data_IF_509285201119
#
_entry.id   IF_509285201119
#
_cell.length_a   1.000
_cell.length_b   1.000
_cell.length_c   1.000
_cell.angle_alpha   90.00
_cell.angle_beta   90.00
_cell.angle_gamma   90.00
#
_symmetry.space_group_name_H-M   'P 1'
#
loop_
_entity.id
_entity.type
_entity.pdbx_description
1 polymer ?
#
# COMPACT_ATOMS: atom_id res chain seq x y z
N UNK A 1 22.85 26.80 -8.15
CA UNK A 1 23.97 25.78 -9.05
C UNK A 1 23.17 24.74 -10.50
N UNK A 2 22.13 24.75 -10.44
CA UNK A 2 21.51 23.73 -11.55
C UNK A 2 21.40 24.74 -13.06
N UNK A 3 20.67 26.73 -12.54
CA UNK A 3 20.98 27.50 -13.92
C UNK A 3 22.26 27.64 -14.35
N UNK A 4 23.26 27.86 -13.42
CA UNK A 4 24.54 27.87 -13.68
C UNK A 4 25.21 26.75 -14.89
N UNK A 5 24.88 25.55 -14.53
CA UNK A 5 25.06 24.30 -15.25
C UNK A 5 24.33 24.80 -17.02
N UNK A 6 23.17 24.74 -16.94
CA UNK A 6 22.26 25.17 -17.71
C UNK A 6 22.84 26.39 -18.91
N UNK A 7 23.19 27.74 -18.33
CA UNK A 7 23.65 28.67 -19.21
C UNK A 7 24.76 28.25 -19.73
N UNK A 8 25.83 27.75 -19.15
CA UNK A 8 27.58 26.95 -19.83
C UNK A 8 26.58 25.82 -20.75
N UNK A 9 25.72 24.90 -21.21
CA UNK A 9 25.63 23.91 -21.79
C UNK A 9 24.41 24.44 -22.08
N UNK A 10 24.97 24.87 -23.79
CA UNK A 10 23.40 25.42 -25.10
C UNK A 10 22.69 24.53 -24.99
N UNK A 11 21.29 24.91 -25.34
CA UNK A 11 19.92 24.71 -25.65
C UNK A 11 19.88 23.37 -25.93
N UNK A 12 21.04 23.09 -27.44
CA UNK A 12 21.25 21.93 -27.83
C UNK A 12 21.38 20.51 -27.39
N UNK A 13 22.89 21.07 -26.82
CA UNK A 13 23.41 20.13 -25.77
C UNK A 13 22.44 19.35 -24.98
N UNK A 14 21.30 19.76 -24.18
CA UNK A 14 20.35 19.61 -23.48
C UNK A 14 18.96 18.77 -24.21
N UNK A 15 18.84 19.30 -25.24
CA UNK A 15 17.94 18.36 -26.31
C UNK A 15 18.46 17.10 -26.55
N UNK A 16 20.18 17.14 -27.05
CA UNK A 16 20.98 16.04 -27.36
C UNK A 16 20.83 15.13 -26.34
N UNK A 17 21.09 15.34 -24.96
CA UNK A 17 21.09 14.73 -23.83
C UNK A 17 19.54 13.68 -23.48
N UNK A 18 18.97 14.78 -23.47
CA UNK A 18 17.23 13.99 -23.61
C UNK A 18 16.80 12.91 -24.59
N UNK A 19 17.49 13.13 -25.95
CA UNK A 19 16.43 12.31 -27.18
C UNK A 19 17.96 11.14 -26.82
N UNK A 20 19.29 11.44 -26.78
CA UNK A 20 19.68 10.41 -26.29
C UNK A 20 19.75 9.35 -24.99
N UNK A 21 18.72 9.69 -23.94
CA UNK A 21 18.48 8.68 -23.04
C UNK A 21 17.00 8.73 -23.52
N UNK A 22 16.30 9.32 -23.64
CA UNK A 22 14.91 8.38 -24.27
C UNK A 22 15.50 7.41 -25.58
N UNK A 23 16.54 7.45 -26.19
CA UNK A 23 16.82 6.43 -27.33
C UNK A 23 17.38 4.83 -26.72
N UNK A 24 18.57 5.61 -25.85
CA UNK A 24 18.98 4.89 -24.89
C UNK A 24 17.86 3.43 -23.99
N UNK A 25 16.99 4.04 -23.62
CA UNK A 25 16.50 4.11 -22.68
C UNK A 25 14.69 2.62 -23.86
N UNK A 26 14.38 2.86 -24.71
CA UNK A 26 14.33 2.47 -26.10
C UNK A 26 15.09 1.07 -26.57
N UNK A 27 16.06 1.65 -27.16
CA UNK A 27 17.07 0.43 -27.06
C UNK A 27 16.97 -0.69 -26.43
N UNK A 28 17.76 -0.33 -24.89
CA UNK A 28 17.55 -1.30 -23.79
C UNK A 28 16.55 -2.01 -23.58
N UNK A 29 14.72 -1.35 -23.93
CA UNK A 29 13.45 -2.35 -23.04
C UNK A 29 13.56 -3.13 -24.29
N UNK A 30 13.72 -2.86 -26.03
CA UNK A 30 13.85 -3.85 -26.92
C UNK A 30 14.62 -4.90 -26.73
N UNK A 31 16.09 -4.62 -26.70
CA UNK A 31 17.24 -5.75 -26.65
C UNK A 31 16.87 -6.62 -25.14
N UNK A 32 16.94 -6.07 -24.11
CA UNK A 32 16.67 -6.67 -22.81
C UNK A 32 15.07 -7.76 -22.44
N UNK A 33 14.02 -7.11 -23.35
CA UNK A 33 13.07 -8.37 -23.25
C UNK A 33 12.75 -9.01 -24.23
N UNK A 34 13.30 -8.95 -25.93
CA UNK A 34 13.32 -9.31 -26.46
C UNK A 34 14.44 -10.71 -26.78
N UNK A 35 15.64 -10.23 -26.56
CA UNK A 35 17.48 -10.93 -27.09
C UNK A 35 17.45 -11.75 -25.82
N UNK A 36 17.43 -11.24 -24.51
CA UNK A 36 18.22 -11.60 -23.51
C UNK A 36 16.93 -12.60 -22.67
N UNK A 37 16.12 -12.40 -22.79
CA UNK A 37 14.74 -13.05 -22.10
C UNK A 37 13.97 -13.05 -23.03
N UNK A 38 13.63 -14.12 -24.11
CA UNK A 38 12.43 -14.70 -25.22
C UNK A 38 11.16 -15.30 -24.57
N UNK A 39 10.12 -14.47 -24.55
CA UNK A 39 8.69 -15.11 -23.78
C UNK A 39 8.36 -16.17 -24.51
N UNK A 40 8.50 -17.65 -23.69
CA UNK A 40 8.02 -18.37 -24.02
C UNK A 40 6.84 -19.10 -23.79
N UNK A 41 6.07 -19.17 -24.76
CA UNK A 41 4.61 -18.86 -25.16
C UNK A 41 4.32 -20.59 -24.47
N UNK A 42 4.25 -21.30 -23.18
CA UNK A 42 3.74 -22.18 -22.95
C UNK A 42 2.41 -22.47 -23.05
N UNK A 43 1.80 -23.68 -23.77
CA UNK A 43 -0.20 -23.72 -23.36
C UNK A 43 -0.22 -24.23 -21.95
N UNK A 44 -1.34 -23.79 -21.91
CA UNK A 44 -1.56 -24.08 -20.60
C UNK A 44 -2.05 -25.57 -20.69
N UNK A 45 -2.17 -26.53 -19.53
CA UNK A 45 -1.88 -27.90 -19.63
C UNK A 45 -2.99 -28.31 -18.43
N UNK A 46 -4.20 -29.27 -18.32
CA UNK A 46 -5.12 -29.66 -17.04
C UNK A 46 -4.27 -29.63 -16.16
N UNK A 47 -3.15 -29.46 -15.95
CA UNK A 47 -2.55 -29.95 -14.61
C UNK A 47 -2.56 -28.21 -14.07
N UNK A 48 -2.28 -26.89 -14.92
CA UNK A 48 -2.10 -25.74 -14.39
C UNK A 48 -3.39 -25.24 -13.76
N UNK A 49 -4.53 -26.07 -13.75
CA UNK A 49 -5.89 -25.35 -13.54
C UNK A 49 -6.03 -25.25 -12.30
N UNK A 50 -6.43 -24.56 -11.50
CA UNK A 50 -7.05 -23.97 -10.02
C UNK A 50 -7.37 -25.83 -9.26
N UNK A 51 -6.80 -25.73 -7.95
CA UNK A 51 -7.20 -26.82 -7.73
C UNK A 51 -8.71 -27.55 -7.49
N UNK A 52 -10.02 -26.66 -7.52
CA UNK A 52 -11.42 -27.32 -7.56
C UNK A 52 -11.54 -27.34 -8.75
N UNK A 53 -10.84 -27.00 -10.23
CA UNK A 53 -10.94 -27.03 -11.51
C UNK A 53 -10.21 -28.60 -11.83
N UNK A 54 -9.30 -29.11 -11.29
CA UNK A 54 -8.53 -30.24 -11.37
C UNK A 54 -9.62 -31.29 -10.86
N UNK A 55 -10.12 -30.98 -9.92
CA UNK A 55 -10.74 -32.26 -9.58
C UNK A 55 -12.23 -32.53 -10.62
N UNK A 56 -12.73 -31.13 -11.24
CA UNK A 56 -13.71 -31.20 -11.91
C UNK A 56 -13.29 -31.92 -13.28
N UNK A 57 -12.16 -31.54 -13.79
CA UNK A 57 -11.35 -32.20 -14.55
C UNK A 57 -11.39 -33.57 -14.98
N UNK A 58 -10.75 -34.46 -13.59
CA UNK A 58 -10.61 -35.44 -12.99
C UNK A 58 -12.13 -36.48 -13.07
N UNK A 59 -12.85 -35.85 -12.31
CA UNK A 59 -14.18 -36.31 -12.84
C UNK A 59 -14.29 -36.85 -13.91
N UNK A 60 -15.15 -35.82 -15.08
CA UNK A 60 -15.52 -35.33 -16.20
C UNK A 60 -14.21 -36.93 -17.33
N UNK A 61 -13.27 -36.82 -16.68
CA UNK A 61 -12.50 -37.73 -17.37
C UNK A 61 -12.60 -39.07 -17.00
N UNK A 62 -12.51 -39.19 -15.58
CA UNK A 62 -13.34 -40.66 -15.08
C UNK A 62 -14.97 -41.25 -15.92
N UNK A 63 -15.52 -40.19 -15.74
CA UNK A 63 -16.88 -40.25 -16.81
C UNK A 63 -16.89 -40.75 -18.06
N UNK A 64 -15.94 -40.30 -18.68
CA UNK A 64 -15.82 -40.67 -20.09
C UNK A 64 -14.83 -41.72 -19.93
N UNK A 65 -14.38 -42.32 -19.45
CA UNK A 65 -13.20 -43.43 -19.05
C UNK A 65 -14.68 -44.78 -18.68
N UNK A 66 -15.34 -44.56 -17.62
CA UNK A 66 -16.54 -45.10 -17.47
C UNK A 66 -17.41 -45.33 -18.23
N UNK A 67 -17.79 -44.66 -19.55
CA UNK A 67 -18.56 -45.05 -20.65
C UNK A 67 -17.74 -45.42 -21.58
N UNK A 68 -16.27 -45.38 -22.09
CA UNK A 68 -15.35 -45.70 -22.67
C UNK A 68 -14.43 -46.33 -22.11
N UNK A 69 -14.24 -47.66 -22.11
CA UNK A 69 -13.06 -48.41 -21.48
C UNK A 69 -11.39 -48.07 -22.27
N UNK A 70 -12.12 -47.92 -23.34
CA UNK A 70 -10.81 -47.77 -24.83
C UNK A 70 -10.44 -46.73 -24.44
N UNK A 71 -10.85 -45.50 -23.72
CA UNK A 71 -10.19 -43.86 -24.18
C UNK A 71 -8.81 -43.84 -23.99
N UNK A 72 -8.59 -43.06 -24.34
CA UNK A 72 -6.41 -42.74 -24.47
C UNK A 72 -6.81 -41.56 -23.46
N UNK A 73 -6.84 -41.94 -22.01
CA UNK A 73 -6.65 -41.16 -21.02
C UNK A 73 -5.73 -40.25 -20.87
N UNK A 74 -4.34 -41.04 -21.30
CA UNK A 74 -3.10 -40.37 -20.92
C UNK A 74 -3.18 -38.96 -22.05
N UNK A 75 -3.75 -39.10 -23.62
CA UNK A 75 -3.64 -37.81 -23.92
C UNK A 75 -5.00 -37.38 -23.33
N UNK A 76 -5.97 -37.13 -22.54
CA UNK A 76 -6.36 -36.14 -22.04
C UNK A 76 -6.20 -35.50 -21.07
N UNK A 77 -5.05 -36.58 -20.32
CA UNK A 77 -4.82 -35.71 -19.01
C UNK A 77 -3.53 -34.95 -19.68
N UNK A 78 -2.78 -35.30 -20.48
CA UNK A 78 -1.06 -34.57 -21.09
C UNK A 78 -0.17 -35.26 -20.29
N UNK A 79 0.65 -34.56 -20.84
CA UNK A 79 2.13 -35.13 -20.44
C UNK A 79 2.70 -34.20 -19.22
N UNK A 80 2.20 -33.39 -18.79
CA UNK A 80 2.57 -32.60 -17.95
C UNK A 80 1.83 -32.96 -16.09
N UNK A 81 1.64 -33.85 -16.01
CA UNK A 81 1.30 -34.63 -14.87
C UNK A 81 2.42 -35.46 -14.03
N UNK A 82 1.92 -35.10 -12.64
CA UNK A 82 3.02 -36.45 -11.83
C UNK A 82 2.30 -37.29 -11.80
N UNK A 83 2.97 -38.22 -11.03
CA UNK A 83 2.45 -39.18 -10.86
C UNK A 83 1.48 -39.11 -9.29
N UNK A 84 3.03 -38.38 -8.61
CA UNK A 84 2.30 -38.03 -7.44
C UNK A 84 1.34 -37.18 -7.03
N UNK A 85 1.26 -36.09 -8.07
CA UNK A 85 -0.14 -35.22 -7.65
C UNK A 85 -1.34 -36.01 -8.33
N UNK A 86 -1.30 -37.03 -9.39
CA UNK A 86 -2.45 -37.04 -9.90
C UNK A 86 -3.26 -37.94 -8.70
N UNK A 87 -2.21 -39.30 -7.94
CA UNK A 87 -2.73 -40.11 -6.86
C UNK A 87 -3.49 -39.47 -5.68
N UNK A 88 -2.40 -38.20 -5.39
CA UNK A 88 -2.72 -37.14 -4.19
C UNK A 88 -4.28 -36.07 -3.99
N UNK A 89 -4.45 -36.30 -6.06
CA UNK A 89 -5.93 -35.55 -6.06
C UNK A 89 -6.77 -36.60 -6.42
N UNK A 90 -6.61 -37.49 -7.25
CA UNK A 90 -7.61 -39.07 -7.04
C UNK A 90 -7.95 -39.19 -5.27
N UNK A 91 -6.81 -39.38 -4.47
CA UNK A 91 -7.28 -39.63 -3.57
C UNK A 91 -7.98 -39.08 -2.44
N UNK A 92 -7.81 -37.45 -2.83
CA UNK A 92 -8.49 -36.59 -2.10
C UNK A 92 -10.30 -36.49 -2.46
N UNK A 93 -10.39 -36.32 -3.69
CA UNK A 93 -11.74 -37.04 -4.52
C UNK A 93 -11.95 -38.20 -4.00
N UNK A 94 -11.50 -39.53 -3.78
CA UNK A 94 -12.29 -40.77 -3.24
C UNK A 94 -12.17 -40.88 -1.77
N UNK A 95 -12.06 -39.36 -0.70
CA UNK A 95 -12.35 -39.23 0.21
C UNK A 95 -13.72 -38.35 0.53
N UNK A 96 -13.85 -37.67 -0.45
CA UNK A 96 -15.07 -36.59 -0.59
C UNK A 96 -16.29 -37.41 -1.36
N UNK A 97 -16.15 -38.00 -2.20
CA UNK A 97 -17.32 -38.84 -3.07
C UNK A 97 -17.44 -39.79 -2.69
N UNK A 98 -18.75 -40.19 -2.77
CA UNK A 98 -19.92 -40.75 -2.93
C UNK A 98 -19.94 -42.67 -3.10
N UNK A 99 -20.42 -43.42 -2.76
CA UNK A 99 -20.21 -44.89 -3.45
C UNK A 99 -19.72 -45.14 -4.93
N UNK A 100 -21.14 -44.81 -5.38
CA UNK A 100 -20.67 -44.96 -7.04
C UNK A 100 -19.36 -44.06 -7.94
N UNK A 101 -19.48 -42.86 -6.58
CA UNK A 101 -17.94 -42.29 -7.22
C UNK A 101 -16.37 -42.57 -7.32
N UNK A 102 -16.94 -42.99 -5.78
CA UNK A 102 -15.29 -43.85 -5.47
C UNK A 102 -14.90 -44.94 -6.36
N UNK A 103 -16.15 -45.95 -7.04
CA UNK A 103 -15.57 -46.75 -8.25
C UNK A 103 -15.27 -46.37 -9.23
N UNK A 104 -15.54 -45.17 -10.16
CA UNK A 104 -15.69 -44.51 -11.07
C UNK A 104 -13.66 -43.89 -10.72
N UNK A 105 -13.62 -43.48 -9.91
CA UNK A 105 -12.26 -43.20 -9.38
C UNK A 105 -11.02 -44.15 -9.37
N UNK A 106 -11.31 -44.67 -8.86
CA UNK A 106 -10.73 -46.21 -8.09
C UNK A 106 -10.24 -46.84 -10.08
N UNK A 107 -11.45 -46.78 -11.10
CA UNK A 107 -11.13 -48.05 -12.25
C UNK A 107 -10.01 -46.98 -13.15
N UNK A 108 -10.58 -45.48 -13.00
CA UNK A 108 -9.70 -44.38 -13.64
C UNK A 108 -7.92 -44.91 -13.06
N UNK A 109 -8.08 -44.77 -11.58
CA UNK A 109 -6.42 -44.69 -11.03
C UNK A 109 -5.81 -46.25 -11.57
N UNK A 110 -6.68 -47.57 -11.58
CA UNK A 110 -6.07 -48.77 -12.08
C UNK A 110 -5.47 -48.21 -13.55
N UNK A 111 -6.04 -48.05 -14.42
CA UNK A 111 -6.16 -47.82 -15.81
C UNK A 111 -4.57 -46.82 -16.07
N UNK A 112 -4.27 -45.72 -14.79
CA UNK A 112 -3.10 -45.12 -14.61
C UNK A 112 -1.83 -45.90 -14.48
N UNK A 113 -2.34 -47.04 -13.79
CA UNK A 113 -1.40 -47.68 -12.55
C UNK A 113 -1.03 -47.03 -11.30
N UNK A 114 -2.57 -46.35 -10.39
CA UNK A 114 -2.23 -45.77 -9.64
C UNK A 114 -3.02 -46.51 -8.51
N UNK A 115 -2.78 -46.23 -7.19
CA UNK A 115 -3.17 -46.84 -5.96
C UNK A 115 -3.88 -45.67 -5.70
N UNK A 116 -5.19 -45.90 -5.39
CA UNK A 116 -6.44 -44.97 -4.49
C UNK A 116 -7.00 -45.57 -3.52
N UNK A 117 -7.30 -45.86 -2.26
CA UNK A 117 -8.44 -46.87 -1.48
C UNK A 117 -9.21 -45.19 -0.85
N UNK A 118 -10.06 -46.11 -0.57
CA UNK A 118 -11.55 -45.44 0.12
C UNK A 118 -10.75 -45.66 1.90
N UNK A 119 -10.31 -44.28 2.51
CA UNK A 119 -10.17 -43.99 4.03
C UNK A 119 -11.17 -44.57 4.63
N UNK A 120 -11.03 -46.32 5.04
CA UNK A 120 -11.23 -47.07 5.75
C UNK A 120 -9.82 -47.75 6.91
N UNK A 121 -9.26 -47.72 6.17
CA UNK A 121 -7.54 -48.04 6.67
C UNK A 121 -7.03 -46.79 7.22
N UNK A 122 -6.45 -46.14 8.16
CA UNK A 122 -5.35 -45.37 8.63
C UNK A 122 -3.83 -46.13 8.48
N UNK A 123 -3.31 -45.56 7.75
CA UNK A 123 -1.90 -46.28 7.41
C UNK A 123 -1.44 -45.23 7.60
N UNK A 124 -0.33 -45.18 9.40
CA UNK A 124 0.29 -44.03 9.94
C UNK A 124 1.10 -43.63 8.87
N UNK A 125 1.62 -42.10 8.61
CA UNK A 125 2.27 -41.40 7.41
C UNK A 125 3.62 -41.96 7.69
N UNK A 126 4.46 -42.70 6.67
CA UNK A 126 5.81 -42.57 7.00
C UNK A 126 6.79 -41.42 7.38
N UNK A 127 7.31 -41.93 8.25
CA UNK A 127 8.34 -41.01 9.15
C UNK A 127 8.71 -39.73 7.99
N UNK A 128 8.36 -38.83 7.66
CA UNK A 128 9.36 -37.79 6.64
C UNK A 128 10.47 -37.42 8.25
N UNK A 129 11.67 -38.26 7.47
CA UNK A 129 12.84 -37.89 7.56
C UNK A 129 13.17 -36.20 7.62
N UNK A 130 13.34 -35.54 8.82
CA UNK A 130 13.27 -34.14 9.21
C UNK A 130 14.95 -33.82 8.24
N UNK A 131 15.23 -33.48 6.96
CA UNK A 131 16.41 -32.88 6.44
C UNK A 131 15.89 -31.32 6.11
N UNK A 132 16.13 -30.44 6.62
CA UNK A 132 16.37 -29.04 6.46
C UNK A 132 16.07 -28.63 5.00
N UNK A 133 15.15 -28.69 3.98
CA UNK A 133 14.88 -28.85 2.54
C UNK A 133 16.32 -27.75 1.85
N UNK A 134 16.53 -28.09 0.70
CA UNK A 134 17.43 -27.34 0.19
C UNK A 134 17.20 -25.81 -0.01
N UNK A 135 15.69 -25.86 -0.41
CA UNK A 135 15.40 -24.44 -0.42
C UNK A 135 15.44 -23.57 1.24
N UNK A 136 15.33 -23.73 2.21
CA UNK A 136 15.15 -23.80 3.44
C UNK A 136 16.65 -22.73 3.74
N UNK A 137 17.57 -23.78 3.23
CA UNK A 137 19.00 -23.70 3.66
C UNK A 137 19.42 -22.08 2.14
N UNK A 138 18.84 -22.21 1.24
CA UNK A 138 19.03 -21.22 0.28
C UNK A 138 18.45 -20.20 1.25
N UNK A 139 17.14 -20.32 1.31
CA UNK A 139 16.57 -18.77 1.95
C UNK A 139 16.91 -18.57 3.17
N UNK A 140 17.60 -19.49 3.92
CA UNK A 140 18.57 -18.80 5.10
C UNK A 140 19.67 -18.32 5.05
N UNK A 141 20.65 -19.01 3.46
CA UNK A 141 21.61 -18.47 3.34
C UNK A 141 21.61 -17.21 2.40
N UNK A 142 20.16 -16.50 1.87
CA UNK A 142 20.08 -15.55 0.86
C UNK A 142 19.84 -14.23 1.95
N UNK A 143 18.86 -14.67 3.12
CA UNK A 143 18.37 -14.05 4.32
C UNK A 143 19.86 -13.54 5.14
N UNK A 144 20.90 -14.52 5.19
CA UNK A 144 22.21 -13.85 5.60
C UNK A 144 22.89 -13.07 5.37
N UNK A 145 22.78 -12.89 3.84
CA UNK A 145 23.11 -12.33 2.75
C UNK A 145 22.90 -10.84 2.62
N UNK A 146 21.47 -10.93 2.57
CA UNK A 146 20.53 -9.68 2.59
C UNK A 146 21.60 -8.85 4.20
N UNK A 147 20.96 -10.00 5.13
CA UNK A 147 21.58 -9.37 6.34
C UNK A 147 22.93 -8.65 6.29
N UNK A 148 24.19 -9.49 5.98
CA UNK A 148 25.47 -9.09 5.85
C UNK A 148 25.49 -7.74 4.47
N UNK A 149 24.81 -7.82 3.63
CA UNK A 149 24.80 -6.60 2.62
C UNK A 149 24.35 -5.89 3.28
N UNK A 150 23.04 -5.79 3.50
CA UNK A 150 21.96 -4.78 4.09
C UNK A 150 22.68 -4.59 5.52
N UNK A 151 23.39 -5.32 6.50
CA UNK A 151 23.98 -4.87 7.74
C UNK A 151 24.90 -4.09 7.68
N UNK A 152 26.03 -4.30 6.40
CA UNK A 152 27.09 -3.68 5.73
C UNK A 152 26.93 -2.31 4.98
N UNK A 153 25.77 -2.04 4.39
CA UNK A 153 25.46 -1.01 3.94
C UNK A 153 24.74 -0.13 4.72
N UNK A 154 23.90 -0.21 5.62
CA UNK A 154 23.75 -0.05 7.04
C UNK A 154 24.86 0.16 7.90
N UNK A 155 25.46 -0.11 8.34
CA UNK A 155 27.20 0.33 9.12
C UNK A 155 27.84 1.31 7.76
N UNK A 156 27.93 0.85 6.27
CA UNK A 156 28.59 1.95 6.00
C UNK A 156 27.87 3.60 5.70
N UNK A 157 26.06 3.42 5.33
CA UNK A 157 25.42 4.66 5.80
C UNK A 157 25.46 5.57 7.43
N UNK A 158 25.91 4.74 8.08
CA UNK A 158 25.94 5.05 9.62
C UNK A 158 27.26 6.24 10.19
N UNK A 159 28.12 4.88 9.44
CA UNK A 159 29.90 5.96 9.07
C UNK A 159 29.37 7.27 8.13
N UNK A 160 28.94 6.96 7.44
CA UNK A 160 28.81 8.38 6.41
C UNK A 160 27.87 9.54 7.01
N UNK A 161 26.74 8.78 7.96
CA UNK A 161 25.87 9.58 8.29
C UNK A 161 26.43 10.21 9.62
N UNK A 162 27.51 10.15 10.02
CA UNK A 162 28.13 10.61 11.59
C UNK A 162 28.45 12.13 11.71
N UNK A 163 27.75 12.67 10.91
CA UNK A 163 27.75 14.06 11.32
C UNK A 163 26.31 14.79 10.77
N UNK A 164 25.73 14.34 11.90
CA UNK A 164 24.21 14.79 12.32
C UNK A 164 24.12 15.27 13.81
N UNK A 165 23.88 16.60 14.09
CA UNK A 165 23.44 17.40 14.90
C UNK A 165 22.69 16.63 15.65
N UNK A 166 22.62 16.19 17.20
CA UNK A 166 21.86 15.35 17.92
C UNK A 166 20.48 16.62 18.43
N UNK A 167 19.48 16.31 18.01
CA UNK A 167 18.72 16.65 18.63
C UNK A 167 16.85 16.84 17.38
N UNK A 168 16.53 15.93 16.96
CA UNK A 168 15.14 16.05 16.52
C UNK A 168 14.91 14.17 16.24
N UNK A 169 14.04 13.68 17.55
CA UNK A 169 13.01 13.30 17.46
C UNK A 169 12.08 13.63 17.02
N UNK A 170 11.34 13.33 16.06
CA UNK A 170 10.33 14.06 15.64
C UNK A 170 8.89 13.63 17.32
N UNK A 171 8.59 14.69 17.70
CA UNK A 171 7.78 14.50 18.84
C UNK A 171 6.25 13.99 18.73
N UNK A 172 6.28 12.70 18.64
CA UNK A 172 4.83 12.17 19.22
C UNK A 172 4.15 13.11 19.77
N UNK A 173 2.69 13.61 19.32
CA UNK A 173 1.68 14.16 19.84
C UNK A 173 1.21 14.15 20.93
N UNK A 174 2.19 15.12 21.79
CA UNK A 174 1.51 15.85 23.13
C UNK A 174 0.14 16.20 22.84
N UNK A 175 -0.75 14.79 23.81
CA UNK A 175 -2.20 15.31 24.44
C UNK A 175 -2.27 16.45 24.89
N UNK A 176 -2.73 17.66 24.15
CA UNK A 176 -2.42 18.91 25.47
C UNK A 176 -3.64 18.34 26.17
N UNK A 177 -3.45 19.53 27.29
CA UNK A 177 -4.78 19.81 28.32
C UNK A 177 -5.65 20.61 27.78
N UNK A 178 -7.12 20.27 27.78
CA UNK A 178 -8.58 20.69 27.31
C UNK A 178 -8.24 22.24 27.57
N UNK A 179 -7.84 22.58 25.82
CA UNK A 179 -8.43 24.43 25.64
C UNK A 179 -9.84 24.46 25.70
N UNK A 180 -10.37 25.26 26.17
CA UNK A 180 -11.69 25.65 26.19
C UNK A 180 -11.99 25.94 24.58
N UNK A 181 -12.79 25.24 24.35
CA UNK A 181 -13.79 26.37 22.99
C UNK A 181 -14.66 27.27 23.41
N UNK A 182 -13.83 28.76 23.20
CA UNK A 182 -15.45 29.34 24.36
C UNK A 182 -15.95 29.58 22.89
N UNK A 183 -17.37 29.16 23.30
CA UNK A 183 -18.32 29.27 22.34
C UNK A 183 -19.49 28.13 22.45
N UNK A 184 -18.18 26.88 23.14
CA UNK A 184 -18.90 25.16 22.97
C UNK A 184 -19.31 24.65 24.37
N UNK A 185 -20.93 24.32 24.61
CA UNK A 185 -21.09 24.02 25.78
C UNK A 185 -20.77 22.50 26.64
N UNK A 186 -19.93 21.92 24.93
CA UNK A 186 -19.73 20.22 25.21
C UNK A 186 -18.50 20.21 24.93
N UNK A 187 -17.58 19.27 25.91
CA UNK A 187 -16.20 18.78 25.69
C UNK A 187 -15.77 18.58 25.24
N UNK A 188 -15.01 18.42 24.20
CA UNK A 188 -14.17 17.88 23.05
C UNK A 188 -13.99 16.26 23.59
N UNK A 189 -14.52 15.31 23.13
CA UNK A 189 -14.00 13.79 23.24
C UNK A 189 -12.96 13.42 23.02
N UNK A 190 -11.86 13.85 21.63
CA UNK A 190 -10.91 14.16 21.79
C UNK A 190 -9.92 15.54 21.26
N UNK A 191 -8.81 15.97 21.78
CA UNK A 191 -8.04 17.36 21.07
C UNK A 191 -6.46 16.76 21.05
N UNK A 192 -6.41 16.97 19.98
CA UNK A 192 -4.82 16.86 19.00
C UNK A 192 -4.00 18.11 18.79
N UNK A 193 -2.92 18.63 18.56
CA UNK A 193 -2.06 19.46 18.71
C UNK A 193 -1.03 18.54 17.44
N UNK A 194 -1.09 19.09 16.13
CA UNK A 194 -0.39 19.23 15.06
C UNK A 194 0.54 20.29 14.84
N UNK A 195 1.99 20.07 15.15
CA UNK A 195 3.11 20.78 14.78
C UNK A 195 4.03 20.77 13.23
N UNK A 196 3.95 21.22 12.61
CA UNK A 196 4.74 21.55 11.10
C UNK A 196 6.00 22.73 11.64
N UNK A 197 7.14 21.81 11.14
CA UNK A 197 8.09 22.68 10.67
C UNK A 197 8.81 22.67 9.48
N UNK A 198 9.35 23.87 9.10
CA UNK A 198 10.22 23.64 7.80
C UNK A 198 11.41 22.68 7.74
N UNK A 199 11.69 21.60 7.04
CA UNK A 199 12.38 20.47 6.94
C UNK A 199 11.48 19.04 7.19
N UNK A 200 10.20 19.10 7.77
CA UNK A 200 9.34 17.92 7.77
C UNK A 200 8.68 17.74 6.19
N UNK A 201 9.38 17.18 5.43
CA UNK A 201 9.07 16.87 4.28
C UNK A 201 7.96 15.36 3.91
N UNK A 202 7.60 15.25 4.86
CA UNK A 202 6.73 13.58 5.32
C UNK A 202 4.93 14.26 6.21
N UNK A 203 5.61 15.48 6.59
CA UNK A 203 3.88 16.03 7.45
C UNK A 203 3.08 15.14 7.30
N UNK A 204 2.56 14.37 8.04
CA UNK A 204 1.35 13.84 7.79
C UNK A 204 0.63 13.07 8.80
N UNK A 205 0.56 13.38 10.03
CA UNK A 205 -0.29 13.10 10.95
C UNK A 205 -1.41 12.85 10.92
N UNK A 206 -2.05 11.53 11.47
CA UNK A 206 -3.38 11.38 11.69
C UNK A 206 -3.59 10.80 12.87
N UNK A 207 -4.81 10.98 13.47
CA UNK A 207 -5.22 11.12 14.57
C UNK A 207 -6.60 10.44 15.00
N UNK A 208 -6.86 9.12 15.20
CA UNK A 208 -7.87 8.22 15.90
C UNK A 208 -8.84 9.01 16.79
N UNK A 209 -10.25 8.85 16.28
CA UNK A 209 -11.19 9.56 17.18
C UNK A 209 -12.25 8.08 17.64
N UNK A 210 -11.79 7.95 19.08
CA UNK A 210 -12.42 6.59 19.24
C UNK A 210 -12.97 7.21 20.34
N UNK A 211 -14.61 6.66 21.19
CA UNK A 211 -15.02 6.75 22.44
C UNK A 211 -14.19 6.27 23.70
N UNK A 212 -14.74 6.58 25.08
CA UNK A 212 -14.02 6.25 25.88
C UNK A 212 -13.82 4.37 26.03
N UNK A 213 -14.60 3.66 25.65
CA UNK A 213 -14.79 2.66 25.74
C UNK A 213 -13.64 1.85 24.43
N UNK A 214 -13.62 2.79 23.48
CA UNK A 214 -11.96 2.63 22.59
C UNK A 214 -12.64 1.67 21.16
N UNK A 215 -14.06 2.14 21.44
CA UNK A 215 -14.86 2.06 19.63
C UNK A 215 -14.40 3.07 18.80
N UNK A 216 -13.70 2.78 17.56
CA UNK A 216 -13.43 3.14 16.80
C UNK A 216 -15.25 3.91 15.86
N UNK A 217 -14.83 5.77 16.47
CA UNK A 217 -15.63 6.20 15.30
C UNK A 217 -15.32 7.17 13.98
N UNK A 218 -14.09 7.03 13.91
CA UNK A 218 -13.58 8.12 12.29
C UNK A 218 -12.18 8.48 12.77
N UNK A 219 -11.70 9.59 12.11
CA UNK A 219 -10.40 9.65 11.87
C UNK A 219 -10.18 11.23 11.69
N UNK A 220 -9.08 12.06 12.00
CA UNK A 220 -9.02 13.20 11.62
C UNK A 220 -7.35 13.27 11.66
N UNK A 221 -6.96 14.43 10.81
CA UNK A 221 -5.50 14.68 10.27
C UNK A 221 -5.01 15.68 9.35
N UNK A 222 -4.00 16.26 9.53
CA UNK A 222 -3.15 17.44 8.98
C UNK A 222 -2.39 16.61 7.94
N UNK A 223 -2.18 16.83 6.06
CA UNK A 223 -1.09 16.48 5.66
C UNK A 223 -0.92 17.39 4.95
N UNK A 224 0.66 17.65 4.35
CA UNK A 224 1.25 18.95 3.41
C UNK A 224 0.11 18.28 1.55
N UNK A 225 -0.90 19.08 1.16
CA UNK A 225 -1.41 19.33 -0.03
C UNK A 225 -0.38 19.64 -1.12
N UNK A 226 0.14 20.97 -0.75
CA UNK A 226 1.43 21.25 -1.97
C UNK A 226 2.68 22.08 -1.60
N UNK A 227 3.36 21.78 -2.11
CA UNK A 227 4.80 22.44 -2.17
C UNK A 227 5.23 23.49 -2.80
N UNK A 228 5.97 24.50 -2.57
CA UNK A 228 6.05 25.55 -4.29
C UNK A 228 7.68 25.67 -4.49
N UNK A 229 7.95 25.41 -5.43
CA UNK A 229 9.36 26.07 -5.66
C UNK A 229 10.06 24.76 -5.79
N UNK A 230 11.65 24.44 -5.88
CA UNK A 230 12.45 23.40 -6.11
C UNK A 230 13.28 23.26 -5.02
N UNK A 231 13.64 22.06 -4.79
CA UNK A 231 14.86 21.54 -3.91
C UNK A 231 14.51 21.61 -3.00
N UNK A 232 14.90 20.94 -1.33
CA UNK A 232 14.88 20.29 -0.36
C UNK A 232 15.28 21.31 0.59
N UNK A 233 14.80 21.61 1.86
CA UNK A 233 13.27 21.21 1.94
C UNK A 233 12.56 21.58 1.26
N UNK A 234 11.28 20.64 1.16
CA UNK A 234 10.18 21.24 0.73
C UNK A 234 9.26 22.52 1.41
N UNK A 235 9.06 23.29 1.09
CA UNK A 235 8.61 25.03 0.88
C UNK A 235 7.34 24.41 0.65
N UNK A 236 6.43 24.11 1.57
CA UNK A 236 5.20 23.72 1.85
C UNK A 236 4.25 25.20 1.70
N UNK A 237 3.49 24.94 0.98
CA UNK A 237 2.35 25.38 0.54
C UNK A 237 0.73 25.89 1.44
N UNK A 238 0.35 24.79 0.88
CA UNK A 238 -1.11 24.20 1.48
C UNK A 238 -0.45 23.17 2.07
N UNK A 239 -1.79 22.18 3.28
CA UNK A 239 -1.96 21.80 3.64
C UNK A 239 -3.47 21.07 3.82
N UNK A 240 -3.80 20.00 3.89
CA UNK A 240 -5.10 19.59 3.69
C UNK A 240 -5.22 19.31 5.39
N UNK A 241 -6.55 19.32 5.89
CA UNK A 241 -6.92 18.91 7.19
C UNK A 241 -8.11 18.29 6.82
N UNK A 242 -8.25 17.56 7.13
CA UNK A 242 -9.38 16.37 6.87
C UNK A 242 -10.29 15.64 8.01
N UNK A 243 -10.97 15.25 7.40
CA UNK A 243 -11.97 14.19 8.40
C UNK A 243 -12.42 13.07 7.73
N UNK A 244 -12.34 11.97 8.31
CA UNK A 244 -13.20 10.68 7.98
C UNK A 244 -14.15 10.33 9.23
N UNK A 245 -15.34 10.11 9.13
CA UNK A 245 -16.18 9.06 9.87
C UNK A 245 -16.97 7.88 9.34
N UNK A 246 -16.92 6.69 10.14
CA UNK A 246 -16.88 5.50 10.10
C UNK A 246 -18.73 5.36 9.64
N UNK A 247 -19.23 6.32 9.57
CA UNK A 247 -20.72 5.90 9.07
C UNK A 247 -21.00 7.08 7.94
N UNK A 248 -20.21 7.64 7.38
CA UNK A 248 -20.04 8.47 6.19
C UNK A 248 -18.89 7.63 5.13
N UNK A 249 -19.24 7.73 4.10
CA UNK A 249 -18.33 7.14 3.02
C UNK A 249 -17.37 8.97 2.22
N UNK A 250 -17.77 9.20 2.32
CA UNK A 250 -16.90 10.58 2.45
C UNK A 250 -16.07 11.18 3.12
N UNK A 251 -14.79 11.44 2.68
CA UNK A 251 -14.10 12.45 3.56
C UNK A 251 -14.11 13.68 3.35
N UNK A 252 -14.20 14.68 4.49
CA UNK A 252 -13.78 15.73 4.02
C UNK A 252 -13.02 16.38 4.30
N UNK A 253 -12.59 17.14 3.31
CA UNK A 253 -11.46 18.05 3.64
C UNK A 253 -11.41 19.51 2.88
N UNK A 254 -10.55 20.47 3.89
CA UNK A 254 -10.26 21.92 3.89
C UNK A 254 -8.90 21.84 3.55
N UNK A 255 -8.30 22.87 2.51
CA UNK A 255 -7.00 23.05 1.81
C UNK A 255 -6.89 24.18 2.58
N UNK A 256 -5.76 24.35 4.06
CA UNK A 256 -5.37 25.44 4.63
C UNK A 256 -4.28 25.75 3.22
N UNK A 257 -4.42 26.98 2.91
CA UNK A 257 -3.46 27.62 1.95
C UNK A 257 -2.49 28.97 2.55
N UNK A 258 -1.13 28.62 2.52
CA UNK A 258 -0.59 30.43 2.43
C UNK A 258 -1.09 31.40 1.91
N UNK A 259 -1.18 32.89 2.17
CA UNK A 259 -1.81 33.99 1.33
C UNK A 259 -1.50 34.27 0.08
N UNK A 260 -0.28 33.56 -0.48
CA UNK A 260 0.19 33.14 -2.03
C UNK A 260 -0.93 32.55 -2.52
N UNK A 261 -0.47 31.31 -1.79
CA UNK A 261 -1.27 30.32 -2.27
C UNK A 261 -3.34 30.45 -2.72
N UNK A 262 -3.17 30.81 -1.82
CA UNK A 262 -4.79 31.80 -1.70
C UNK A 262 -5.49 32.40 -2.59
N UNK A 263 -4.06 33.36 -3.29
CA UNK A 263 -4.44 34.45 -4.26
C UNK A 263 -3.81 34.27 -5.40
N UNK A 264 -3.32 33.08 -5.92
CA UNK A 264 -3.03 32.32 -6.56
C UNK A 264 -3.68 31.68 -7.82
N UNK A 265 -4.39 31.81 -8.71
CA UNK A 265 -5.53 31.23 -9.34
C UNK A 265 -5.17 29.63 -9.94
N UNK A 266 -4.22 29.70 -9.52
CA UNK A 266 -3.38 28.47 -10.74
C UNK A 266 -3.57 27.37 -10.15
N UNK A 267 -2.81 27.90 -8.45
CA UNK A 267 -3.01 26.96 -7.17
C UNK A 267 -3.95 26.47 -6.66
N UNK A 268 -5.05 27.72 -6.92
CA UNK A 268 -6.78 27.21 -6.38
C UNK A 268 -7.33 26.36 -7.68
N UNK A 269 -7.25 26.31 -8.32
CA UNK A 269 -7.43 25.73 -9.47
C UNK A 269 -7.16 24.36 -9.44
N UNK A 270 -5.80 23.77 -9.06
CA UNK A 270 -4.75 23.04 -8.86
C UNK A 270 -5.77 22.18 -7.77
N UNK A 271 -5.56 23.15 -6.80
CA UNK A 271 -6.05 22.54 -5.44
C UNK A 271 -7.48 22.32 -5.04
N UNK A 272 -8.13 22.91 -6.09
CA UNK A 272 -9.59 22.50 -5.75
C UNK A 272 -10.16 20.72 -6.05
N UNK A 273 -9.79 20.20 -6.44
CA UNK A 273 -10.25 18.68 -6.61
C UNK A 273 -9.90 18.15 -5.34
N UNK A 274 -8.78 18.71 -4.11
CA UNK A 274 -8.22 18.24 -2.69
C UNK A 274 -9.47 18.68 -1.92
N UNK A 275 -9.95 19.97 -1.59
CA UNK A 275 -10.75 20.14 -0.77
C UNK A 275 -11.13 21.65 -0.65
N UNK A 276 -12.07 22.22 0.18
CA UNK A 276 -12.92 23.88 -0.11
C UNK A 276 -11.34 24.68 0.45
N UNK A 277 -10.94 25.75 -0.52
CA UNK A 277 -10.24 26.27 0.04
C UNK A 277 -10.11 27.13 0.98
N UNK A 278 -9.27 27.35 1.87
CA UNK A 278 -9.35 27.97 3.62
C UNK A 278 -7.93 29.03 3.63
N UNK A 279 -7.61 30.42 3.44
CA UNK A 279 -6.74 31.14 3.55
C UNK A 279 -6.41 30.81 5.24
N UNK A 280 -5.01 30.42 5.93
CA UNK A 280 -4.61 30.15 7.03
C UNK A 280 -4.43 31.65 7.51
N UNK A 281 -4.51 31.71 8.71
CA UNK A 281 -4.50 32.73 9.42
C UNK A 281 -4.60 32.36 11.09
N UNK A 282 -3.39 33.10 11.92
CA UNK A 282 -3.33 33.01 13.43
C UNK A 282 -4.55 33.10 13.79
N UNK A 283 -5.61 32.26 14.58
CA UNK A 283 -6.91 32.39 15.31
C UNK A 283 -7.88 31.97 14.87
N UNK A 284 -7.57 31.49 13.24
CA UNK A 284 -8.84 31.02 12.47
C UNK A 284 -8.95 29.68 12.62
N UNK A 285 -10.38 29.60 12.75
CA UNK A 285 -11.06 28.29 13.20
C UNK A 285 -11.66 27.58 12.04
N UNK A 286 -11.92 26.12 11.68
CA UNK A 286 -11.90 25.46 10.63
C UNK A 286 -12.70 24.10 11.14
N UNK A 287 -14.01 24.29 10.58
CA UNK A 287 -14.60 23.03 11.03
C UNK A 287 -15.75 22.37 9.54
N UNK A 288 -14.99 21.07 9.87
CA UNK A 288 -15.09 19.74 9.28
C UNK A 288 -16.64 19.15 9.96
N UNK A 289 -17.07 18.57 8.92
CA UNK A 289 -18.50 17.83 9.46
C UNK A 289 -18.68 16.96 8.11
N UNK A 290 -19.11 16.01 8.94
CA UNK A 290 -19.76 14.47 8.47
C UNK A 290 -21.07 14.02 9.14
N UNK A 291 -21.64 13.15 8.44
CA UNK A 291 -22.72 12.57 9.31
C UNK A 291 -22.61 12.27 10.77
N UNK A 292 -21.84 11.84 11.37
CA UNK A 292 -22.09 11.65 13.20
C UNK A 292 -20.64 12.69 13.69
N UNK A 293 -19.69 13.06 12.65
CA UNK A 293 -18.39 13.54 13.20
C UNK A 293 -18.61 15.24 13.42
N UNK A 294 -17.56 15.72 14.53
CA UNK A 294 -17.64 17.22 13.93
C UNK A 294 -16.32 17.18 14.50
N UNK A 295 -15.40 17.94 13.25
CA UNK A 295 -13.95 18.34 13.90
C UNK A 295 -13.34 19.52 13.45
N UNK A 296 -12.89 20.39 14.50
CA UNK A 296 -12.93 21.83 14.53
C UNK A 296 -10.91 22.14 14.69
N UNK A 297 -10.68 22.67 13.50
CA UNK A 297 -9.23 22.84 13.69
C UNK A 297 -9.08 24.19 14.01
N UNK A 298 -8.08 24.55 14.83
CA UNK A 298 -7.56 26.14 15.06
C UNK A 298 -6.53 25.91 14.75
N UNK A 299 -5.74 27.29 13.67
CA UNK A 299 -4.51 27.42 13.66
C UNK A 299 -4.02 28.30 14.76
N UNK A 300 -3.13 27.63 15.82
CA UNK A 300 -2.53 28.27 16.89
C UNK A 300 -1.50 29.04 16.80
N UNK A 301 -0.78 28.79 15.82
CA UNK A 301 -0.05 29.38 15.58
C UNK A 301 0.62 29.14 14.12
N UNK A 302 1.28 30.34 13.25
CA UNK A 302 1.73 30.53 12.06
C UNK A 302 3.20 31.34 11.51
N UNK A 303 4.16 30.86 10.84
CA UNK A 303 5.57 31.75 10.47
C UNK A 303 4.95 31.38 9.31
N UNK A 304 5.29 32.06 8.41
CA UNK A 304 6.03 32.01 6.76
C UNK A 304 7.36 32.13 6.65
N UNK A 305 8.37 31.23 5.75
CA UNK A 305 9.64 31.49 5.21
C UNK A 305 9.95 32.50 4.30
N UNK A 306 11.44 33.24 4.78
CA UNK A 306 11.94 33.69 4.10
C UNK A 306 12.60 33.37 2.80
N UNK A 307 12.61 33.72 1.94
CA UNK A 307 13.85 33.49 0.85
C UNK A 307 13.36 34.26 -0.90
N UNK A 308 13.64 33.60 -1.18
CA UNK A 308 13.55 33.82 -3.02
C UNK A 308 12.79 33.69 -3.83
N UNK A 309 11.57 33.62 -2.93
CA UNK A 309 10.11 32.72 -3.23
C UNK A 309 9.23 34.20 -3.18
N UNK A 310 8.13 34.15 -4.09
CA UNK A 310 7.51 35.12 -3.39
C UNK A 310 6.76 35.46 -2.01
N UNK A 311 6.66 36.20 -1.55
CA UNK A 311 6.62 37.09 0.05
C UNK A 311 5.01 35.82 0.35
N UNK A 312 5.23 35.59 1.48
CA UNK A 312 3.79 34.75 2.53
C UNK A 312 3.76 33.43 1.46
N UNK A 313 4.67 32.88 0.71
CA UNK A 313 4.46 31.53 -0.11
C UNK A 313 4.50 30.17 0.40
N UNK A 314 4.93 29.80 1.46
CA UNK A 314 5.65 29.19 2.40
C UNK A 314 5.60 28.75 3.94
N UNK A 315 5.45 27.96 4.25
CA UNK A 315 5.15 28.36 5.84
C UNK A 315 6.31 27.48 6.48
N UNK A 316 7.47 28.38 7.21
CA UNK A 316 8.31 28.22 8.01
C UNK A 316 7.70 27.28 9.34
N UNK A 317 6.78 27.54 10.11
CA UNK A 317 6.25 26.72 10.98
C UNK A 317 4.47 27.21 11.14
N UNK A 318 3.92 25.38 11.11
CA UNK A 318 2.64 26.11 11.37
C UNK A 318 2.23 25.08 12.99
N UNK A 319 1.41 25.49 13.48
CA UNK A 319 0.88 24.68 14.74
C UNK A 319 -0.90 24.79 14.27
N UNK A 320 -1.57 23.61 14.60
CA UNK A 320 -2.54 23.38 14.63
C UNK A 320 -3.37 22.42 15.73
N UNK A 321 -4.28 23.09 16.50
CA UNK A 321 -5.10 22.34 17.30
C UNK A 321 -6.27 21.61 16.70
N UNK A 322 -6.54 20.60 16.53
CA UNK A 322 -7.79 19.56 16.34
C UNK A 322 -8.58 18.90 17.59
N UNK A 323 -10.16 19.50 17.49
CA UNK A 323 -10.81 19.02 18.49
C UNK A 323 -12.13 17.89 17.96
N UNK A 324 -12.52 16.90 18.52
CA UNK A 324 -13.39 16.34 17.67
C UNK A 324 -14.96 16.27 18.42
N UNK A 325 -16.10 16.18 18.29
CA UNK A 325 -17.54 15.83 18.65
C UNK A 325 -18.15 15.21 18.10
N UNK A 326 -18.58 14.14 18.31
CA UNK A 326 -19.85 13.35 18.14
C UNK A 326 -20.80 13.87 17.91
N UNK A 327 -21.53 14.50 17.09
CA UNK A 327 -22.78 15.03 16.82
C UNK A 327 -23.74 14.10 17.72
N UNK A 328 -24.54 14.46 18.53
CA UNK A 328 -25.65 13.95 19.11
C UNK A 328 -26.44 13.86 17.53
N UNK A 329 -26.68 12.30 17.59
CA UNK A 329 -27.63 11.15 16.60
C UNK A 329 -29.17 11.90 16.48
N UNK A 330 -29.80 12.70 15.94
CA UNK A 330 -31.04 12.61 15.55
C UNK A 330 -31.49 10.99 15.19
N UNK A 331 -31.57 10.28 16.10
CA UNK A 331 -31.72 8.69 15.89
C UNK A 331 -32.73 8.73 14.62
N UNK A 332 -32.11 7.60 14.07
CA UNK A 332 -33.20 7.63 12.49
C UNK A 332 -33.97 6.49 13.15
N UNK A 333 -35.01 7.47 13.28
CA UNK A 333 -36.35 6.29 13.70
C UNK A 333 -37.23 5.59 12.47
#
# INVERSE_FOLDING_TARGET
MVGLIIELIGRKTLIGFGVGLLVGLLLGWIFLGWLVFPVKWTNAAPVDLHPGYRELYLDLVARAYAADRNLDVQRLLGERWSTAQLQETLQTMVNKAGPAEVKRLQDLAQALNLQVSPTGAVQPPPPKKGGVSPLLQICLLSLLFILVVGGGGYLFLLRRGRARPAGAQPSISATVQPTAWAGEAEKPMAQFVATYTLGDDYFDPSFSIETETGEFLGECGIGISEAIGVGDPKKVTAFEVWLFDKNDIRTVTKVLMSDHAYNDEGLRTKLAPKGEPVLAQPGQTIDLETATLRVRARVLEMQYGTGNLPPNSFFERLVVELAAWQKEGEAAA
#
